data_IF_495782384797
#
_entry.id   IF_495782384797
#
_cell.length_a   1.000
_cell.length_b   1.000
_cell.length_c   1.000
_cell.angle_alpha   90.00
_cell.angle_beta   90.00
_cell.angle_gamma   90.00
#
_symmetry.space_group_name_H-M   'P 1'
#
loop_
_entity.id
_entity.type
_entity.pdbx_description
1 polymer ?
#
# COMPACT_ATOMS: atom_id res chain seq x y z
N UNK A 1 38.38 -29.62 -66.84
CA UNK A 1 37.25 -29.96 -66.19
C UNK A 1 36.92 -29.23 -65.06
N UNK A 2 36.03 -28.02 -64.32
CA UNK A 2 36.43 -26.77 -63.63
C UNK A 2 35.18 -27.66 -62.33
N UNK A 3 36.09 -27.29 -61.37
CA UNK A 3 35.09 -27.98 -60.11
C UNK A 3 34.50 -26.12 -59.43
N UNK A 4 32.91 -26.47 -59.43
CA UNK A 4 32.88 -24.69 -58.87
C UNK A 4 32.28 -25.09 -57.32
N UNK A 5 33.10 -24.20 -56.35
CA UNK A 5 32.95 -24.73 -54.94
C UNK A 5 32.03 -23.59 -54.91
N UNK A 6 30.77 -24.24 -54.21
CA UNK A 6 29.78 -23.67 -53.85
C UNK A 6 29.89 -22.97 -52.41
N UNK A 7 30.49 -22.15 -51.64
CA UNK A 7 30.68 -21.67 -50.20
C UNK A 7 29.68 -21.47 -49.75
N UNK A 8 29.26 -21.80 -48.67
CA UNK A 8 27.35 -22.12 -48.08
C UNK A 8 27.90 -20.92 -47.47
N UNK A 9 26.66 -19.52 -47.23
CA UNK A 9 26.39 -18.45 -46.28
C UNK A 9 25.93 -19.47 -44.88
N UNK A 10 26.40 -19.51 -44.36
CA UNK A 10 25.00 -20.13 -42.97
C UNK A 10 26.06 -19.42 -41.79
N UNK A 11 27.00 -19.36 -41.53
CA UNK A 11 27.62 -18.87 -39.99
C UNK A 11 27.19 -17.85 -39.66
N UNK A 12 26.67 -16.62 -40.05
CA UNK A 12 25.84 -15.65 -39.39
C UNK A 12 24.93 -15.47 -38.86
N UNK A 13 23.76 -16.51 -39.27
CA UNK A 13 22.80 -16.36 -38.76
C UNK A 13 22.60 -16.81 -37.28
N UNK A 14 23.14 -17.81 -36.66
CA UNK A 14 23.43 -18.61 -35.51
C UNK A 14 23.83 -18.02 -34.53
N UNK A 15 24.90 -16.77 -35.00
CA UNK A 15 25.32 -15.96 -33.73
C UNK A 15 24.60 -15.05 -33.07
N UNK A 16 23.25 -14.77 -34.30
CA UNK A 16 22.65 -13.64 -33.96
C UNK A 16 21.54 -13.92 -32.68
N UNK A 17 20.67 -15.02 -33.00
CA UNK A 17 19.81 -15.47 -32.51
C UNK A 17 20.63 -15.93 -31.16
N UNK A 18 21.58 -16.30 -30.79
CA UNK A 18 21.79 -16.54 -28.94
C UNK A 18 21.93 -15.27 -28.78
N UNK A 19 22.10 -14.16 -28.87
CA UNK A 19 22.73 -12.80 -28.12
C UNK A 19 21.43 -12.45 -27.81
N UNK A 20 20.33 -12.44 -29.33
CA UNK A 20 19.08 -12.28 -28.98
C UNK A 20 18.17 -12.96 -27.93
N UNK A 21 18.70 -14.23 -27.68
CA UNK A 21 17.97 -15.04 -26.12
C UNK A 21 18.44 -14.60 -25.13
N UNK A 22 19.88 -14.59 -24.73
CA UNK A 22 20.52 -13.84 -23.67
C UNK A 22 20.25 -12.52 -23.76
N UNK A 23 20.03 -11.21 -23.85
CA UNK A 23 18.91 -9.94 -23.66
C UNK A 23 17.82 -10.68 -23.18
N UNK A 24 17.06 -11.38 -23.78
CA UNK A 24 15.53 -11.35 -23.24
C UNK A 24 15.62 -12.30 -21.67
N UNK A 25 16.23 -12.87 -21.36
CA UNK A 25 16.47 -13.62 -20.27
C UNK A 25 16.94 -12.50 -19.01
N UNK A 26 17.75 -11.20 -19.52
CA UNK A 26 17.80 -10.10 -18.64
C UNK A 26 16.66 -9.46 -18.54
N UNK A 27 15.87 -9.20 -19.11
CA UNK A 27 14.14 -8.37 -18.54
C UNK A 27 13.59 -9.42 -17.96
N UNK A 28 13.72 -10.18 -16.99
CA UNK A 28 12.80 -11.06 -16.07
C UNK A 28 12.98 -10.16 -14.92
N UNK A 29 11.89 -8.74 -15.11
CA UNK A 29 11.67 -7.71 -13.69
C UNK A 29 11.43 -8.44 -12.13
N UNK A 30 12.04 -7.48 -11.62
CA UNK A 30 11.47 -8.23 -10.40
C UNK A 30 10.15 -7.88 -10.29
N UNK A 31 9.46 -8.61 -10.28
CA UNK A 31 7.63 -8.61 -9.47
C UNK A 31 7.74 -8.14 -8.64
N UNK A 32 7.93 -6.50 -7.70
CA UNK A 32 7.85 -6.48 -6.15
C UNK A 32 6.37 -6.76 -5.84
N UNK A 33 6.43 -7.69 -5.37
CA UNK A 33 5.14 -8.58 -4.82
C UNK A 33 4.81 -7.26 -3.74
N UNK A 34 3.90 -6.40 -3.55
CA UNK A 34 3.92 -5.62 -2.57
C UNK A 34 2.99 -6.29 -1.22
N UNK A 35 3.89 -6.30 -0.28
CA UNK A 35 4.05 -7.15 0.83
C UNK A 35 2.39 -6.60 1.25
N UNK A 36 1.89 -7.19 1.63
CA UNK A 36 0.57 -7.55 2.38
C UNK A 36 0.82 -6.68 3.88
N UNK A 37 0.77 -5.25 3.80
CA UNK A 37 1.02 -5.15 5.42
C UNK A 37 -0.14 -5.58 6.34
N UNK A 38 0.71 -6.37 7.40
CA UNK A 38 0.10 -6.19 8.36
C UNK A 38 -0.30 -5.55 9.66
N UNK A 39 -1.56 -5.42 9.99
CA UNK A 39 -1.99 -4.42 11.26
C UNK A 39 -2.70 -5.36 12.56
N UNK A 40 -2.34 -5.12 13.34
CA UNK A 40 -2.01 -5.77 15.14
C UNK A 40 -3.63 -6.33 15.21
N UNK A 41 -3.56 -7.20 15.90
CA UNK A 41 -4.84 -7.90 16.74
C UNK A 41 -5.72 -6.37 17.33
N UNK A 42 -7.13 -6.43 16.56
CA UNK A 42 -7.43 -5.60 17.91
C UNK A 42 -7.74 -4.30 16.45
N UNK A 43 -7.13 -4.09 15.36
CA UNK A 43 -7.14 -3.03 14.65
C UNK A 43 -8.39 -2.19 13.93
N UNK A 44 -9.12 -1.64 14.00
CA UNK A 44 -10.25 -1.48 13.19
C UNK A 44 -9.93 -0.40 12.01
N UNK A 45 -10.98 -0.39 11.34
CA UNK A 45 -10.72 0.89 9.73
C UNK A 45 -12.21 1.49 9.85
N UNK A 46 -11.43 2.28 8.74
CA UNK A 46 -12.62 3.49 8.69
C UNK A 46 -12.59 4.87 8.24
N UNK A 47 -13.32 5.37 7.66
CA UNK A 47 -12.98 6.68 7.26
C UNK A 47 -12.49 8.06 8.69
N UNK A 48 -11.56 8.58 8.82
CA UNK A 48 -11.02 9.50 9.70
C UNK A 48 -11.66 10.81 9.22
N UNK A 49 -12.03 12.02 9.77
CA UNK A 49 -11.79 13.12 9.23
C UNK A 49 -11.23 13.88 10.94
N UNK A 50 -9.97 14.29 10.75
CA UNK A 50 -8.54 14.62 11.17
C UNK A 50 -9.04 16.19 12.11
N UNK A 51 -9.85 16.75 13.08
CA UNK A 51 -9.89 17.81 13.57
C UNK A 51 -9.03 18.70 14.00
N UNK A 52 -9.53 19.38 14.98
CA UNK A 52 -8.51 20.34 15.26
C UNK A 52 -7.76 18.97 16.65
N UNK A 53 -6.39 19.43 16.69
CA UNK A 53 -5.74 18.20 17.69
C UNK A 53 -6.29 18.49 19.19
N UNK A 54 -6.99 17.49 19.89
CA UNK A 54 -6.39 15.66 19.78
C UNK A 54 -7.59 15.70 19.04
N UNK A 55 -8.58 16.53 18.41
CA UNK A 55 -9.82 15.76 18.22
C UNK A 55 -9.97 14.71 16.51
N UNK A 56 -10.54 13.51 16.54
CA UNK A 56 -10.76 13.02 15.36
C UNK A 56 -11.91 12.31 15.42
N UNK A 57 -12.55 12.79 14.18
CA UNK A 57 -14.33 11.74 14.06
C UNK A 57 -13.70 10.68 13.28
N UNK A 58 -13.93 9.42 13.42
CA UNK A 58 -14.25 7.83 12.64
C UNK A 58 -15.15 7.25 12.58
N UNK A 59 -16.07 7.28 11.31
CA UNK A 59 -17.79 7.07 11.18
C UNK A 59 -18.42 7.58 11.36
N UNK A 60 -18.07 9.01 11.75
CA UNK A 60 -19.04 9.81 12.65
C UNK A 60 -19.30 9.50 13.74
N UNK A 61 -17.98 8.56 14.70
CA UNK A 61 -18.13 9.08 16.06
C UNK A 61 -16.92 9.47 16.05
N UNK A 62 -16.91 10.03 17.15
CA UNK A 62 -16.11 10.86 18.15
C UNK A 62 -14.79 10.62 18.48
N UNK A 63 -13.38 10.64 18.17
CA UNK A 63 -12.56 9.66 19.06
C UNK A 63 -11.30 10.78 19.39
N UNK A 64 -10.89 10.54 20.61
CA UNK A 64 -9.54 11.61 20.99
C UNK A 64 -8.09 10.46 20.98
N UNK A 65 -7.39 11.56 20.22
CA UNK A 65 -5.52 11.11 19.85
C UNK A 65 -5.28 11.01 20.99
N UNK A 66 -4.83 10.04 21.62
CA UNK A 66 -4.12 10.07 22.93
C UNK A 66 -2.23 10.56 23.18
N UNK A 67 -2.00 10.53 24.14
CA UNK A 67 -0.85 11.54 24.05
C UNK A 67 0.52 10.44 23.24
N UNK A 68 1.54 11.25 22.40
CA UNK A 68 2.02 10.44 21.74
C UNK A 68 1.74 9.54 20.61
N UNK A 69 0.60 9.44 20.42
CA UNK A 69 0.09 8.77 19.00
C UNK A 69 1.20 8.91 17.73
N UNK A 70 1.49 8.01 16.98
CA UNK A 70 1.74 7.40 15.93
C UNK A 70 0.89 8.01 14.33
N UNK A 71 0.75 8.88 13.85
CA UNK A 71 0.08 8.64 12.23
C UNK A 71 0.79 7.96 11.21
N UNK A 72 0.58 7.41 10.70
CA UNK A 72 1.67 6.22 9.41
C UNK A 72 1.26 6.76 8.44
N UNK A 73 1.76 7.11 7.33
CA UNK A 73 1.28 6.79 5.98
C UNK A 73 1.78 5.95 4.92
N UNK A 74 1.11 5.33 3.97
CA UNK A 74 1.22 4.23 3.06
C UNK A 74 2.76 3.36 2.96
N UNK A 75 3.57 4.18 3.30
CA UNK A 75 5.02 4.23 3.15
C UNK A 75 5.55 3.99 4.50
N UNK A 76 4.63 3.82 6.09
CA UNK A 76 5.22 3.62 7.57
C UNK A 76 6.30 5.22 8.02
N UNK A 77 5.48 5.93 7.12
CA UNK A 77 6.07 7.33 7.81
C UNK A 77 5.52 7.77 8.15
N UNK A 78 5.84 8.59 9.52
CA UNK A 78 5.47 9.09 10.10
C UNK A 78 5.06 10.86 9.69
N UNK A 79 3.54 10.90 9.87
CA UNK A 79 2.77 11.98 8.77
C UNK A 79 3.00 12.76 10.11
N UNK A 80 3.59 14.34 9.98
CA UNK A 80 3.49 15.56 10.77
C UNK A 80 2.20 15.86 11.33
N UNK A 81 2.24 16.10 12.14
CA UNK A 81 0.74 16.81 13.32
C UNK A 81 0.13 17.99 12.84
N UNK A 82 1.11 18.82 12.24
CA UNK A 82 0.66 19.79 11.65
C UNK A 82 -0.28 19.73 10.14
N UNK A 83 -0.03 18.74 9.61
CA UNK A 83 -0.37 18.49 8.21
C UNK A 83 -2.23 17.81 8.48
N UNK A 84 -2.31 16.96 9.70
CA UNK A 84 -3.44 16.57 9.98
C UNK A 84 -4.91 17.13 9.94
N UNK A 85 -4.67 18.37 11.00
CA UNK A 85 -6.29 19.25 10.53
C UNK A 85 -7.03 19.51 8.88
N UNK A 86 -7.95 18.91 9.09
CA UNK A 86 -8.66 19.13 7.46
C UNK A 86 -8.72 17.81 6.83
N UNK A 87 -7.23 16.61 7.17
CA UNK A 87 -7.14 15.43 6.83
C UNK A 87 -8.59 14.86 6.20
N UNK A 88 -8.93 14.25 5.08
CA UNK A 88 -9.62 13.35 5.08
C UNK A 88 -9.48 12.00 4.56
N UNK A 89 -9.28 10.89 5.14
CA UNK A 89 -8.79 9.84 4.67
C UNK A 89 -9.09 8.40 5.24
N UNK A 90 -9.42 7.00 4.58
CA UNK A 90 -9.20 5.67 5.23
C UNK A 90 -8.47 5.81 5.90
N UNK A 91 -8.53 5.53 7.50
CA UNK A 91 -7.54 4.48 7.95
C UNK A 91 -7.76 3.38 8.54
N UNK A 92 -6.68 2.70 9.57
CA UNK A 92 -6.58 1.62 10.51
C UNK A 92 -5.82 2.41 11.80
N UNK A 93 -6.60 1.87 12.51
CA UNK A 93 -6.01 2.36 13.92
C UNK A 93 -6.47 1.43 15.13
N UNK A 94 -5.51 1.34 16.17
CA UNK A 94 -5.89 1.18 17.29
C UNK A 94 -5.93 2.05 18.86
N UNK A 95 -6.91 1.47 19.51
CA UNK A 95 -7.07 2.39 20.39
C UNK A 95 -6.19 1.15 22.18
N UNK A 96 -6.06 2.30 22.93
CA UNK A 96 -5.47 1.95 24.11
C UNK A 96 -6.65 1.28 25.12
N UNK A 97 -6.17 0.54 26.28
CA UNK A 97 -7.20 0.26 27.11
C UNK A 97 -8.37 1.34 27.88
N UNK A 98 -7.98 3.12 27.80
CA UNK A 98 -8.67 3.84 27.82
C UNK A 98 -9.63 4.87 26.75
N UNK A 99 -9.13 3.78 25.71
CA UNK A 99 -10.39 3.71 24.61
C UNK A 99 -10.01 5.29 23.50
N UNK A 100 -8.52 5.55 23.95
CA UNK A 100 -7.73 6.52 23.30
C UNK A 100 -6.94 6.19 22.40
N UNK A 101 -7.26 6.84 21.01
CA UNK A 101 -6.61 6.38 19.63
C UNK A 101 -5.25 6.36 19.90
N UNK A 102 -4.14 5.51 19.80
CA UNK A 102 -2.44 5.69 20.00
C UNK A 102 -2.24 5.32 19.11
N UNK A 103 -2.47 4.83 18.01
CA UNK A 103 -2.02 4.50 16.40
C UNK A 103 -3.12 4.55 15.60
N UNK A 104 -2.39 5.27 14.42
CA UNK A 104 -3.14 5.37 12.94
C UNK A 104 -2.16 5.29 12.08
N UNK A 105 -2.88 4.29 10.94
CA UNK A 105 -1.90 4.49 9.67
C UNK A 105 -3.17 4.68 8.10
N UNK A 106 -2.65 5.97 7.71
CA UNK A 106 -3.62 6.54 6.70
C UNK A 106 -3.07 5.07 5.70
N UNK A 107 -4.32 4.91 4.90
CA UNK A 107 -4.49 3.60 3.96
C UNK A 107 -5.51 4.21 3.07
N UNK A 108 -4.87 4.28 1.47
CA UNK A 108 -5.93 4.09 -0.03
C UNK A 108 -7.28 3.00 0.62
N UNK A 109 -8.65 3.72 0.50
CA UNK A 109 -9.40 2.89 0.51
C UNK A 109 -9.82 1.35 -0.21
N UNK A 110 -8.85 1.23 -1.13
CA UNK A 110 -8.61 0.18 -2.16
C UNK A 110 -7.69 -0.72 -1.61
N UNK A 111 -7.18 -0.99 -0.33
CA UNK A 111 -5.78 -1.63 -0.25
C UNK A 111 -6.08 -2.71 0.28
N UNK A 112 -5.75 -3.78 -0.39
CA UNK A 112 -5.81 -5.20 -0.04
C UNK A 112 -5.99 -5.91 1.25
N UNK A 113 -5.05 -5.02 2.28
CA UNK A 113 -4.92 -5.20 3.62
C UNK A 113 -5.74 -4.94 4.27
N UNK A 114 -6.78 -3.92 4.16
CA UNK A 114 -8.08 -4.01 4.73
C UNK A 114 -8.67 -5.08 4.97
N UNK A 115 -9.18 -6.01 4.15
CA UNK A 115 -10.10 -7.18 3.81
C UNK A 115 -9.95 -7.97 4.99
N UNK A 116 -8.64 -8.37 5.97
CA UNK A 116 -8.76 -9.01 7.21
C UNK A 116 -8.92 -7.62 8.33
N UNK A 117 -8.79 -6.31 8.47
CA UNK A 117 -9.17 -5.70 9.22
C UNK A 117 -10.98 -5.19 9.60
N UNK A 118 -11.77 -5.74 11.00
CA UNK A 118 -12.76 -5.14 11.21
C UNK A 118 -12.81 -3.95 11.24
N UNK A 119 -14.19 -3.29 10.44
CA UNK A 119 -14.91 -2.28 10.75
C UNK A 119 -15.18 -1.56 11.98
N UNK A 120 -14.63 -0.28 12.28
CA UNK A 120 -15.17 0.34 13.74
C UNK A 120 -16.75 0.73 13.54
N UNK A 121 -17.60 0.92 14.76
CA UNK A 121 -18.56 1.31 14.49
C UNK A 121 -18.62 2.69 13.94
N UNK A 122 -19.87 2.56 13.27
CA UNK A 122 -20.50 3.48 12.48
C UNK A 122 -21.94 4.40 12.81
N UNK A 123 -21.42 5.40 12.94
CA UNK A 123 -22.61 6.67 13.61
C UNK A 123 -23.00 7.48 12.59
N UNK A 124 -22.63 7.25 11.53
CA UNK A 124 -23.25 8.43 10.09
C UNK A 124 -24.34 8.01 9.91
N UNK A 125 -25.14 9.08 9.92
CA UNK A 125 -27.44 9.01 10.25
C UNK A 125 -27.35 8.18 8.77
N UNK A 126 -27.70 6.83 8.90
CA UNK A 126 -28.44 5.87 7.81
C UNK A 126 -27.75 5.94 6.56
N UNK A 127 -26.64 5.38 6.24
CA UNK A 127 -25.88 4.83 4.92
C UNK A 127 -24.58 4.62 4.68
N UNK A 128 -24.58 3.27 5.59
CA UNK A 128 -23.05 2.59 5.21
C UNK A 128 -23.20 1.23 4.52
N UNK A 129 -24.04 0.82 3.62
CA UNK A 129 -24.45 -0.19 3.10
C UNK A 129 -23.72 -0.59 1.93
#
# INVERSE_FOLDING_TARGET
>A
MNRVLRTNSMRSASLRLGLAMLLCWMSAGTAQAQLQRLFPSGSLKGVASFGSWPNITINCVPYTLGPGVRVLDAEQRVVLTGQLPGLESAVVFLRDASGSVFRVWLVSPKDPSLATVPNAASNCGFGAG
#
